data_IF_242015871844
#
_entry.id   IF_242015871844
#
_cell.length_a   1.000
_cell.length_b   1.000
_cell.length_c   1.000
_cell.angle_alpha   90.00
_cell.angle_beta   90.00
_cell.angle_gamma   90.00
#
_symmetry.space_group_name_H-M   'P 1'
#
loop_
_entity.id
_entity.type
_entity.pdbx_description
1 polymer ?
#
# COMPACT_ATOMS: atom_id res chain seq x y z
N UNK A 1 49.94 50.30 1.35
CA UNK A 1 48.89 49.65 0.34
C UNK A 1 48.28 48.23 0.23
N UNK A 2 47.06 48.40 1.01
CA UNK A 2 46.33 47.04 1.24
C UNK A 2 46.05 46.31 -0.31
N UNK A 3 46.56 45.13 -0.75
CA UNK A 3 46.07 43.85 -1.67
C UNK A 3 45.51 42.70 -0.45
N UNK A 4 44.29 42.76 -0.59
CA UNK A 4 43.12 42.25 -0.53
C UNK A 4 43.17 40.64 -0.84
N UNK A 5 43.43 39.83 -0.16
CA UNK A 5 43.27 38.20 -0.94
C UNK A 5 41.73 37.82 -1.27
N UNK A 6 41.71 37.78 -2.91
CA UNK A 6 40.65 37.43 -3.53
C UNK A 6 40.41 35.98 -3.04
N UNK A 7 39.50 35.52 -1.86
CA UNK A 7 39.30 34.60 -1.71
C UNK A 7 38.19 33.84 -2.37
N UNK A 8 38.68 33.06 -3.50
CA UNK A 8 38.09 32.26 -4.64
C UNK A 8 37.01 31.32 -3.50
N UNK A 9 35.64 31.37 -3.79
CA UNK A 9 34.42 30.89 -3.60
C UNK A 9 34.91 29.16 -3.67
N UNK A 10 35.20 28.06 -2.51
CA UNK A 10 35.14 27.05 -3.08
C UNK A 10 33.69 26.23 -2.84
N UNK A 11 33.74 24.81 -3.10
CA UNK A 11 32.31 23.88 -3.35
C UNK A 11 31.97 23.70 -2.11
N UNK A 12 32.28 24.44 -1.06
CA UNK A 12 31.81 24.19 0.33
C UNK A 12 30.97 25.78 0.54
N UNK A 13 31.40 26.88 0.01
CA UNK A 13 30.41 28.20 0.38
C UNK A 13 29.14 28.28 -0.81
N UNK A 14 29.05 27.04 -1.56
CA UNK A 14 27.79 27.34 -2.10
C UNK A 14 26.89 26.22 -1.12
N UNK A 15 25.71 26.64 -0.86
CA UNK A 15 24.43 26.03 -0.28
C UNK A 15 23.72 24.98 -1.40
N UNK A 16 24.17 23.65 -1.04
CA UNK A 16 23.58 22.63 -2.10
C UNK A 16 22.08 22.57 -1.98
N UNK A 17 20.83 22.97 -2.98
CA UNK A 17 20.18 23.54 -3.39
C UNK A 17 18.87 22.32 -3.02
N UNK A 18 19.78 21.45 -2.45
CA UNK A 18 19.41 20.10 -1.90
C UNK A 18 17.45 20.55 -1.25
N UNK A 19 17.74 21.50 0.26
CA UNK A 19 16.71 21.62 0.90
C UNK A 19 15.59 21.90 0.89
N UNK A 20 14.74 23.09 -0.54
CA UNK A 20 14.09 23.20 -1.51
C UNK A 20 13.41 22.11 -1.90
N UNK A 21 14.06 21.01 -2.45
CA UNK A 21 12.83 20.02 -3.20
C UNK A 21 12.77 18.93 -1.75
N UNK A 22 13.43 18.68 -1.04
CA UNK A 22 13.48 18.11 0.47
C UNK A 22 12.47 18.76 1.10
N UNK A 23 12.15 19.96 1.43
CA UNK A 23 11.89 20.75 1.91
C UNK A 23 10.03 20.93 1.51
N UNK A 24 9.84 20.91 0.20
CA UNK A 24 8.39 20.92 -0.83
C UNK A 24 7.80 19.30 -0.56
N UNK A 25 8.45 18.48 -0.68
CA UNK A 25 8.68 17.18 -0.56
C UNK A 25 8.02 16.47 0.79
N UNK A 26 8.74 17.34 1.98
CA UNK A 26 8.28 16.97 3.26
C UNK A 26 6.98 17.22 4.21
N UNK A 27 6.84 18.57 3.43
CA UNK A 27 5.47 19.47 3.57
C UNK A 27 4.56 18.47 2.71
N UNK A 28 4.38 18.37 1.50
CA UNK A 28 3.42 17.99 0.66
C UNK A 28 3.08 16.47 1.28
N UNK A 29 3.49 16.01 1.38
CA UNK A 29 3.70 14.34 2.10
C UNK A 29 2.89 14.56 3.36
N UNK A 30 3.15 15.25 4.86
CA UNK A 30 2.58 15.71 5.87
C UNK A 30 1.12 15.48 5.52
N UNK A 31 0.47 16.28 5.32
CA UNK A 31 -0.41 16.50 4.75
C UNK A 31 -1.64 15.21 4.43
N UNK A 32 -0.79 14.70 3.05
CA UNK A 32 -1.57 13.57 2.15
C UNK A 32 -1.87 12.51 3.22
N UNK A 33 -0.47 12.19 3.91
CA UNK A 33 -0.80 11.15 4.89
C UNK A 33 -1.52 10.96 6.41
N UNK A 34 -1.69 11.93 6.81
CA UNK A 34 -2.72 12.26 7.61
C UNK A 34 -4.23 11.96 7.08
N UNK A 35 -3.97 12.84 5.75
CA UNK A 35 -5.70 12.78 5.18
C UNK A 35 -5.62 10.81 5.06
N UNK A 36 -4.75 10.37 4.29
CA UNK A 36 -5.08 8.90 3.94
C UNK A 36 -5.10 8.37 4.86
N UNK A 37 -4.68 8.24 6.33
CA UNK A 37 -4.52 7.37 7.28
C UNK A 37 -5.99 7.33 7.88
N UNK A 38 -6.45 8.66 7.97
CA UNK A 38 -8.14 8.69 8.12
C UNK A 38 -9.11 8.17 7.04
N UNK A 39 -8.87 8.63 5.89
CA UNK A 39 -10.36 7.82 5.21
C UNK A 39 -9.83 6.12 4.62
N UNK A 40 -8.50 5.68 5.54
CA UNK A 40 -7.99 4.25 5.35
C UNK A 40 -9.12 3.77 5.99
N UNK A 41 -9.59 4.35 7.26
CA UNK A 41 -10.24 3.86 8.89
C UNK A 41 -8.95 2.85 9.35
N UNK A 42 -7.82 3.34 9.76
CA UNK A 42 -6.58 2.18 9.81
C UNK A 42 -6.21 0.75 9.45
N UNK A 43 -7.23 0.66 7.74
CA UNK A 43 -6.99 -0.47 7.28
C UNK A 43 -5.28 -0.49 6.56
N UNK A 44 -4.87 0.38 5.92
CA UNK A 44 -3.73 1.40 5.26
C UNK A 44 -3.15 1.75 6.40
N UNK A 45 -1.82 1.29 6.91
CA UNK A 45 -0.82 2.43 7.50
C UNK A 45 -0.26 3.10 7.17
N UNK A 46 0.35 4.50 6.75
CA UNK A 46 1.64 4.77 6.23
C UNK A 46 2.42 5.31 7.70
N UNK A 47 3.61 4.98 7.91
CA UNK A 47 4.51 5.29 9.20
C UNK A 47 5.54 5.61 8.61
N UNK A 48 6.65 5.77 9.58
CA UNK A 48 8.03 6.30 9.44
C UNK A 48 8.91 6.17 10.87
N UNK A 49 9.55 4.97 10.65
CA UNK A 49 10.27 4.06 11.96
C UNK A 49 11.88 3.95 10.93
N UNK A 50 12.81 4.28 11.62
CA UNK A 50 13.95 3.49 11.16
C UNK A 50 14.36 1.93 11.59
N UNK A 51 14.19 1.20 10.31
CA UNK A 51 14.30 -0.29 10.72
C UNK A 51 15.69 -0.35 9.98
N UNK A 52 16.54 -0.79 10.91
CA UNK A 52 17.88 -2.03 10.73
C UNK A 52 17.42 -3.28 9.98
N UNK A 53 18.35 -3.53 8.99
CA UNK A 53 18.58 -4.78 8.44
C UNK A 53 18.09 -5.05 7.03
N UNK A 54 17.28 -5.80 6.20
CA UNK A 54 16.57 -6.27 5.16
C UNK A 54 15.45 -6.86 5.62
N UNK A 55 15.39 -7.29 6.77
CA UNK A 55 14.10 -7.87 6.88
C UNK A 55 13.65 -7.63 8.71
N UNK A 56 12.41 -7.35 8.38
CA UNK A 56 11.89 -6.92 10.40
C UNK A 56 11.21 -7.88 10.43
N UNK A 57 12.14 -8.77 11.07
CA UNK A 57 11.79 -10.61 11.91
C UNK A 57 10.83 -10.06 13.11
N UNK A 58 9.98 -10.35 13.61
CA UNK A 58 9.32 -10.78 14.62
C UNK A 58 8.64 -11.87 15.50
N UNK A 59 9.54 -12.45 16.32
CA UNK A 59 8.89 -13.86 16.73
C UNK A 59 7.54 -13.84 18.14
N UNK A 60 6.66 -14.45 18.00
CA UNK A 60 5.27 -14.66 18.36
C UNK A 60 4.65 -16.27 18.75
N UNK A 61 4.58 -16.32 19.87
CA UNK A 61 3.96 -17.38 20.43
C UNK A 61 2.45 -18.28 20.05
N UNK A 62 2.52 -19.28 19.35
CA UNK A 62 0.88 -19.98 18.51
C UNK A 62 0.68 -20.91 19.68
N UNK A 63 -0.13 -20.38 20.25
CA UNK A 63 -1.17 -21.21 21.64
C UNK A 63 -2.54 -21.45 20.11
N UNK A 64 -2.79 -22.53 20.13
CA UNK A 64 -4.19 -23.36 19.53
C UNK A 64 -5.01 -23.50 20.02
N UNK A 65 -5.59 -23.10 21.13
CA UNK A 65 -6.81 -23.88 22.58
C UNK A 65 -7.74 -23.73 21.86
N UNK A 66 -9.03 -24.43 21.98
CA UNK A 66 -10.68 -24.26 22.23
C UNK A 66 -10.86 -25.27 23.52
N UNK A 67 -12.05 -24.78 24.17
CA UNK A 67 -12.80 -25.64 24.91
C UNK A 67 -12.97 -26.88 24.46
N UNK A 68 -12.27 -27.90 25.18
CA UNK A 68 -13.14 -29.35 25.03
C UNK A 68 -13.90 -29.92 26.16
N UNK A 69 -14.84 -31.12 25.77
CA UNK A 69 -15.46 -31.36 26.59
C UNK A 69 -14.25 -32.14 28.08
N UNK A 70 -15.26 -32.01 28.95
CA UNK A 70 -14.41 -32.99 29.77
C UNK A 70 -15.51 -33.92 30.37
N UNK A 71 -14.69 -35.28 30.25
CA UNK A 71 -15.82 -36.14 30.94
C UNK A 71 -15.26 -36.15 32.51
N UNK A 72 -16.90 -36.22 33.29
CA UNK A 72 -16.16 -35.93 34.99
C UNK A 72 -16.62 -37.23 35.34
N UNK A 73 -16.39 -38.24 34.44
CA UNK A 73 -16.36 -39.66 34.91
C UNK A 73 -14.76 -40.65 34.06
N UNK A 74 -14.29 -40.36 33.63
CA UNK A 74 -13.54 -40.48 32.68
C UNK A 74 -12.13 -40.58 33.76
N UNK A 75 -11.25 -41.38 33.91
CA UNK A 75 -10.08 -41.54 34.53
C UNK A 75 -8.60 -41.58 33.82
N UNK A 76 -8.69 -41.37 32.29
CA UNK A 76 -8.10 -41.54 31.50
C UNK A 76 -7.20 -40.07 31.58
N UNK A 77 -5.97 -40.45 31.71
CA UNK A 77 -4.82 -39.11 31.77
C UNK A 77 -4.84 -38.67 30.23
N UNK A 78 -4.74 -37.23 30.58
CA UNK A 78 -4.84 -35.95 29.56
C UNK A 78 -3.92 -35.70 28.98
N UNK A 79 -3.34 -36.16 27.30
CA UNK A 79 -2.11 -35.20 27.16
C UNK A 79 -1.47 -33.49 27.34
N UNK A 80 -0.77 -33.44 27.49
CA UNK A 80 -0.33 -31.92 27.26
C UNK A 80 -0.06 -31.33 25.92
N UNK A 81 -0.68 -30.26 25.66
CA UNK A 81 -0.62 -29.51 23.97
C UNK A 81 1.01 -28.83 24.05
N UNK A 82 1.50 -28.57 22.95
CA UNK A 82 2.56 -27.97 23.03
C UNK A 82 2.08 -26.64 22.15
N UNK A 83 3.22 -25.71 23.18
CA UNK A 83 3.06 -24.49 22.43
C UNK A 83 3.90 -23.93 21.20
N UNK A 84 3.23 -24.17 19.82
CA UNK A 84 4.32 -23.67 18.73
C UNK A 84 5.20 -22.06 19.02
N UNK A 85 5.96 -21.47 17.76
CA UNK A 85 6.54 -20.31 17.81
C UNK A 85 6.42 -20.41 16.24
N UNK A 86 6.34 -18.79 16.10
CA UNK A 86 6.38 -18.52 14.57
C UNK A 86 6.88 -17.24 14.17
N UNK A 87 7.34 -16.78 13.02
CA UNK A 87 8.21 -15.09 12.55
C UNK A 87 7.44 -14.82 11.87
N UNK A 88 7.22 -13.05 11.92
CA UNK A 88 6.23 -12.38 11.26
C UNK A 88 7.73 -11.81 10.21
N UNK A 89 7.50 -11.44 9.47
CA UNK A 89 8.88 -11.22 8.35
C UNK A 89 8.20 -10.33 7.39
N UNK A 90 8.20 -8.71 7.85
CA UNK A 90 8.16 -7.61 6.58
C UNK A 90 9.51 -7.63 6.22
N UNK A 91 9.25 -7.20 4.93
CA UNK A 91 10.81 -7.02 3.83
C UNK A 91 11.09 -5.50 3.12
N UNK A 92 11.82 -5.36 3.27
CA UNK A 92 12.72 -3.85 2.64
C UNK A 92 11.88 -3.51 0.97
N UNK A 93 11.86 -2.97 0.74
CA UNK A 93 11.71 -2.57 -0.94
C UNK A 93 12.19 -1.43 -1.20
N UNK A 94 13.39 -1.52 -2.11
CA UNK A 94 14.15 0.16 -2.47
C UNK A 94 13.01 0.72 -3.46
N UNK A 95 12.78 1.96 -3.82
CA UNK A 95 12.68 2.71 -4.45
C UNK A 95 13.49 3.65 -5.60
N UNK A 96 13.27 4.01 -6.30
CA UNK A 96 14.03 5.32 -7.37
C UNK A 96 13.40 5.68 -8.09
N UNK A 97 13.25 7.38 -7.75
CA UNK A 97 12.81 8.46 -8.84
C UNK A 97 13.75 9.23 -9.78
N UNK A 98 13.53 9.21 -11.01
CA UNK A 98 14.47 9.57 -12.00
C UNK A 98 15.33 8.59 -12.69
N UNK A 99 16.45 8.55 -13.45
CA UNK A 99 16.99 10.50 -13.27
C UNK A 99 16.06 11.22 -14.28
N UNK A 100 15.73 12.62 -13.73
CA UNK A 100 15.32 13.78 -14.83
C UNK A 100 16.45 14.35 -14.89
N UNK A 101 17.08 15.02 -16.42
CA UNK A 101 17.43 15.52 -16.53
C UNK A 101 17.18 16.85 -17.51
N UNK A 102 17.57 17.94 -17.28
CA UNK A 102 17.34 19.69 -18.26
C UNK A 102 18.46 20.21 -18.48
N UNK A 103 19.00 20.88 -20.29
CA UNK A 103 20.17 21.57 -20.11
C UNK A 103 19.63 22.99 -19.76
N UNK A 104 20.83 23.53 -19.66
CA UNK A 104 20.81 24.55 -18.60
C UNK A 104 19.85 26.09 -19.66
N UNK A 105 20.44 26.01 -20.70
CA UNK A 105 19.93 26.23 -21.93
C UNK A 105 18.45 26.60 -22.26
N UNK A 106 18.19 25.45 -22.25
CA UNK A 106 16.49 25.52 -21.95
C UNK A 106 15.69 26.22 -20.94
N UNK A 107 16.19 26.39 -20.18
CA UNK A 107 15.66 27.44 -18.98
C UNK A 107 16.23 28.82 -19.64
N UNK A 108 17.73 28.92 -19.75
CA UNK A 108 17.93 30.34 -20.26
C UNK A 108 17.02 30.96 -21.02
N UNK A 109 16.25 30.35 -22.15
CA UNK A 109 15.43 30.34 -23.62
C UNK A 109 14.26 31.02 -22.58
N UNK A 110 13.61 30.73 -21.84
CA UNK A 110 12.61 30.71 -20.96
C UNK A 110 12.33 31.76 -20.36
N UNK A 111 13.97 32.21 -19.76
CA UNK A 111 13.65 33.37 -18.63
C UNK A 111 13.14 32.64 -17.47
N UNK A 112 13.34 31.14 -16.98
CA UNK A 112 12.85 30.65 -15.85
C UNK A 112 14.48 30.18 -15.24
N UNK A 113 14.64 30.02 -13.79
CA UNK A 113 15.14 29.70 -12.73
C UNK A 113 15.52 28.58 -12.98
N UNK A 114 16.26 27.65 -12.61
CA UNK A 114 16.70 26.38 -12.89
C UNK A 114 16.50 26.02 -11.26
N UNK A 115 16.36 26.65 -10.44
CA UNK A 115 15.73 26.09 -8.84
C UNK A 115 14.17 25.60 -9.24
N UNK A 116 13.37 26.66 -10.16
CA UNK A 116 11.83 26.52 -10.54
C UNK A 116 11.81 24.77 -10.76
N UNK A 117 13.18 24.36 -11.49
CA UNK A 117 13.18 22.62 -11.89
C UNK A 117 13.29 21.52 -10.59
N UNK A 118 14.11 22.51 -9.65
CA UNK A 118 14.00 21.16 -8.27
C UNK A 118 12.45 21.16 -6.93
N UNK A 119 11.96 22.42 -7.30
CA UNK A 119 10.93 22.30 -6.45
C UNK A 119 9.38 21.64 -7.34
N UNK A 120 9.40 21.84 -8.49
CA UNK A 120 8.36 21.13 -9.42
C UNK A 120 8.61 19.64 -9.19
N UNK A 121 9.65 19.20 -9.28
CA UNK A 121 10.59 17.91 -9.59
C UNK A 121 10.21 17.30 -8.06
N UNK A 122 10.83 17.94 -6.77
CA UNK A 122 10.63 17.76 -5.56
C UNK A 122 9.12 17.75 -5.46
N UNK A 123 8.05 18.10 -5.43
CA UNK A 123 6.73 18.44 -5.56
C UNK A 123 5.71 16.87 -6.28
N UNK A 124 6.48 16.66 -8.01
CA UNK A 124 6.13 15.34 -8.52
C UNK A 124 6.69 14.72 -7.87
N UNK A 125 7.85 14.03 -7.32
CA UNK A 125 8.24 13.24 -6.53
C UNK A 125 7.67 12.58 -4.94
N UNK A 126 6.74 13.49 -4.26
CA UNK A 126 6.32 13.04 -2.99
C UNK A 126 5.10 12.78 -3.98
N UNK A 127 4.05 13.30 -4.22
CA UNK A 127 3.02 12.60 -5.28
C UNK A 127 3.20 11.19 -5.64
N UNK A 128 4.37 10.98 -6.54
CA UNK A 128 4.37 9.95 -6.97
C UNK A 128 4.92 8.94 -6.10
N UNK A 129 5.44 9.23 -4.81
CA UNK A 129 6.09 8.11 -3.80
C UNK A 129 4.97 7.62 -2.97
N UNK A 130 3.39 8.71 -2.80
CA UNK A 130 2.71 7.98 -2.02
C UNK A 130 1.42 7.11 -2.85
N UNK A 131 1.43 7.74 -4.11
CA UNK A 131 0.85 6.55 -5.41
C UNK A 131 1.90 4.92 -5.11
N UNK A 132 3.15 5.45 -5.31
CA UNK A 132 3.98 4.33 -5.35
C UNK A 132 3.81 3.20 -4.02
N UNK A 133 3.56 3.83 -2.75
CA UNK A 133 3.39 3.27 -1.25
C UNK A 133 1.85 2.33 -1.83
N UNK A 134 1.30 3.28 -2.26
CA UNK A 134 -0.26 2.71 -2.05
C UNK A 134 -0.15 1.36 -3.22
N UNK A 135 0.58 1.46 -4.60
CA UNK A 135 0.44 0.39 -5.22
C UNK A 135 1.14 -0.80 -4.63
N UNK A 136 2.38 -0.39 -3.81
CA UNK A 136 2.98 -1.37 -3.41
C UNK A 136 2.59 -2.68 -2.28
N UNK A 137 1.55 -1.33 -1.26
CA UNK A 137 0.50 -2.15 -0.32
C UNK A 137 -0.54 -2.88 -1.18
N UNK A 138 -1.49 -2.74 -2.04
CA UNK A 138 -2.47 -2.79 -2.45
C UNK A 138 -1.56 -4.23 -3.68
N UNK A 139 -0.84 -4.54 -4.27
CA UNK A 139 -0.15 -5.59 -5.02
C UNK A 139 0.38 -6.90 -3.90
N UNK A 140 1.10 -6.52 -2.59
CA UNK A 140 1.24 -7.30 -1.76
C UNK A 140 0.28 -7.53 -1.22
N UNK A 141 -1.16 -7.44 -0.99
CA UNK A 141 -2.28 -7.70 -0.48
C UNK A 141 -3.05 -8.45 -1.43
N UNK A 142 -3.29 -8.26 -2.52
CA UNK A 142 -3.38 -9.02 -3.44
C UNK A 142 -2.42 -10.70 -3.59
N UNK A 143 -1.43 -10.35 -3.56
CA UNK A 143 -0.69 -11.53 -3.53
C UNK A 143 -0.43 -12.47 -2.17
N UNK A 144 -0.61 -11.40 -1.30
CA UNK A 144 -0.63 -12.42 -0.15
C UNK A 144 -1.98 -12.82 0.08
N UNK A 145 -3.06 -12.04 0.06
CA UNK A 145 -4.20 -12.54 0.55
C UNK A 145 -5.20 -13.97 -0.83
N UNK A 146 -4.19 -13.68 -2.17
CA UNK A 146 -4.45 -14.37 -3.01
C UNK A 146 -3.85 -16.01 -2.92
N UNK A 147 -2.87 -16.15 -2.12
CA UNK A 147 -2.39 -17.08 -1.62
C UNK A 147 -3.29 -18.08 -0.69
N UNK A 148 -3.67 -17.50 -0.11
CA UNK A 148 -4.92 -17.89 0.41
C UNK A 148 -6.37 -18.25 0.23
N UNK A 149 -6.64 -19.66 -0.40
CA UNK A 149 -7.70 -19.83 -0.97
C UNK A 149 -9.12 -20.12 -0.28
N UNK A 150 -8.77 -19.79 1.02
CA UNK A 150 -9.73 -19.99 2.12
C UNK A 150 -10.32 -18.43 2.40
N UNK A 151 -9.76 -17.25 1.87
CA UNK A 151 -9.87 -16.00 1.78
C UNK A 151 -9.97 -15.32 0.66
N UNK A 152 -10.28 -16.18 -0.45
CA UNK A 152 -11.12 -15.91 -2.07
C UNK A 152 -12.07 -16.13 -2.18
N UNK A 153 -13.06 -15.79 -3.11
CA UNK A 153 -14.08 -16.11 -3.68
C UNK A 153 -14.24 -15.21 -4.71
N UNK A 154 -15.20 -15.98 -5.88
CA UNK A 154 -15.21 -15.54 -6.71
C UNK A 154 -16.43 -14.60 -6.92
N UNK A 155 -16.95 -13.72 -7.36
CA UNK A 155 -18.29 -13.27 -7.79
C UNK A 155 -18.33 -11.98 -8.91
N UNK A 156 -19.41 -12.10 -9.60
CA UNK A 156 -19.38 -11.31 -11.02
C UNK A 156 -20.45 -10.05 -10.80
N UNK A 157 -20.36 -8.54 -10.53
CA UNK A 157 -20.77 -7.68 -10.77
C UNK A 157 -22.08 -7.89 -11.52
N UNK A 158 -22.22 -8.45 -12.68
CA UNK A 158 -23.44 -8.50 -13.72
C UNK A 158 -24.29 -9.32 -12.80
N UNK A 159 -24.26 -10.29 -12.34
CA UNK A 159 -24.94 -11.68 -12.01
C UNK A 159 -25.60 -11.52 -10.64
N UNK A 160 -24.37 -10.96 -9.78
CA UNK A 160 -24.61 -11.06 -8.16
C UNK A 160 -25.16 -9.33 -7.73
N UNK A 161 -24.17 -8.21 -8.41
CA UNK A 161 -24.86 -7.29 -8.77
C UNK A 161 -24.46 -6.98 -6.60
N UNK A 162 -24.72 -6.06 -6.01
CA UNK A 162 -24.69 -6.05 -4.56
C UNK A 162 -24.21 -7.16 -3.61
N UNK A 163 -24.23 -8.57 -4.48
CA UNK A 163 -24.39 -9.71 -3.05
C UNK A 163 -22.76 -9.60 -3.33
N UNK A 164 -22.17 -9.43 -4.26
CA UNK A 164 -20.58 -9.39 -4.48
C UNK A 164 -20.22 -9.09 -3.69
N UNK A 165 -20.19 -7.58 -2.71
CA UNK A 165 -19.11 -7.14 -1.00
C UNK A 165 -20.02 -8.40 0.00
N UNK A 166 -21.38 -8.87 -0.17
CA UNK A 166 -22.27 -9.90 0.77
C UNK A 166 -20.98 -11.31 0.85
N UNK A 167 -20.34 -11.52 -0.41
CA UNK A 167 -19.52 -12.85 -0.83
C UNK A 167 -18.27 -13.11 0.00
N UNK A 168 -17.88 -11.56 0.12
CA UNK A 168 -16.63 -11.72 0.62
C UNK A 168 -17.04 -11.35 2.15
N UNK A 169 -18.00 -10.75 2.74
CA UNK A 169 -18.05 -10.62 3.71
C UNK A 169 -18.35 -12.07 4.31
N UNK A 170 -18.90 -13.22 3.76
CA UNK A 170 -19.65 -14.26 4.32
C UNK A 170 -18.03 -15.24 4.44
N UNK A 171 -17.21 -15.57 3.67
CA UNK A 171 -15.70 -15.84 4.78
C UNK A 171 -15.39 -15.58 5.49
N UNK A 172 -15.88 -14.13 5.97
CA UNK A 172 -15.22 -13.78 8.14
C UNK A 172 -16.56 -14.62 8.97
N UNK A 173 -17.86 -14.37 8.13
CA UNK A 173 -18.57 -15.06 8.85
C UNK A 173 -19.57 -14.56 10.35
N UNK A 174 -19.41 -14.91 11.23
CA UNK A 174 -19.50 -14.15 12.85
C UNK A 174 -18.39 -13.00 12.61
N UNK A 175 -17.50 -13.04 11.93
CA UNK A 175 -16.24 -12.25 12.51
C UNK A 175 -16.60 -10.57 11.18
N UNK A 176 -17.40 -10.66 10.30
CA UNK A 176 -17.64 -9.68 9.44
C UNK A 176 -17.31 -8.49 9.86
N UNK A 177 -18.10 -8.16 10.70
CA UNK A 177 -17.96 -6.79 11.35
C UNK A 177 -16.43 -6.28 11.24
N UNK A 178 -15.00 -7.09 11.17
CA UNK A 178 -13.71 -6.82 11.48
C UNK A 178 -13.36 -6.23 10.42
N UNK A 179 -14.22 -6.49 8.80
CA UNK A 179 -13.74 -5.76 7.58
C UNK A 179 -13.79 -4.59 7.99
N UNK A 180 -13.53 -3.47 7.97
CA UNK A 180 -13.67 -1.91 7.95
C UNK A 180 -12.90 -0.96 6.91
N UNK A 181 -12.36 -1.51 6.05
CA UNK A 181 -12.63 -0.93 4.02
C UNK A 181 -12.72 -1.92 2.81
N UNK A 182 -13.27 -1.27 2.21
CA UNK A 182 -12.91 -2.06 0.49
C UNK A 182 -12.50 -1.21 -0.19
N UNK A 183 -11.17 -1.51 -1.16
CA UNK A 183 -10.95 -1.40 -1.92
C UNK A 183 -11.00 -1.66 -3.17
N UNK A 184 -11.50 -1.28 -4.14
CA UNK A 184 -11.29 -1.38 -5.41
C UNK A 184 -11.42 -0.67 -6.68
N UNK A 185 -11.09 -0.91 -7.62
CA UNK A 185 -10.93 0.08 -9.22
C UNK A 185 -12.17 0.87 -9.30
N UNK A 186 -11.95 1.61 -10.10
CA UNK A 186 -12.74 3.07 -10.27
C UNK A 186 -14.03 2.32 -11.19
N UNK A 187 -13.57 1.82 -12.20
CA UNK A 187 -14.80 1.18 -13.12
C UNK A 187 -15.78 0.11 -12.04
N UNK A 188 -15.06 -0.69 -11.07
CA UNK A 188 -15.39 -1.46 -10.67
C UNK A 188 -16.81 -0.83 -9.09
N UNK A 189 -16.05 0.12 -8.81
CA UNK A 189 -16.71 1.08 -8.53
C UNK A 189 -18.05 1.80 -8.62
N UNK A 190 -17.98 2.26 -10.01
CA UNK A 190 -19.08 2.69 -11.09
C UNK A 190 -20.02 1.50 -11.32
N UNK A 191 -19.41 0.28 -12.16
CA UNK A 191 -20.23 -0.80 -11.93
C UNK A 191 -21.23 -1.51 -11.08
N UNK A 192 -20.86 -1.15 -9.48
CA UNK A 192 -21.79 -1.70 -8.60
C UNK A 192 -22.72 -0.26 -8.27
N UNK A 193 -22.72 1.18 -8.25
CA UNK A 193 -23.56 1.81 -8.50
C UNK A 193 -24.57 2.00 -9.41
N UNK A 194 -24.31 1.44 -10.51
CA UNK A 194 -24.97 1.67 -11.58
C UNK A 194 -25.91 0.85 -11.24
N UNK A 195 -25.52 -0.62 -11.01
CA UNK A 195 -26.41 -1.61 -11.07
C UNK A 195 -27.27 -1.26 -9.55
N UNK A 196 -27.06 -0.78 -8.70
CA UNK A 196 -27.74 -0.16 -7.56
C UNK A 196 -28.80 1.20 -8.12
N UNK A 197 -28.54 1.54 -9.27
CA UNK A 197 -29.52 2.55 -9.94
C UNK A 197 -30.45 2.03 -11.17
N UNK A 198 -29.98 1.19 -11.76
CA UNK A 198 -31.13 0.14 -12.60
C UNK A 198 -31.90 -0.37 -11.87
N UNK A 199 -31.55 -1.43 -11.27
CA UNK A 199 -32.55 -2.15 -9.48
C UNK A 199 -33.22 -1.01 -9.38
N UNK A 200 -32.92 0.09 -8.82
CA UNK A 200 -34.15 0.92 -8.45
C UNK A 200 -34.66 1.48 -9.15
N UNK A 201 -34.87 1.53 -10.15
CA UNK A 201 -35.64 1.81 -11.68
C UNK A 201 -36.65 0.96 -12.14
N UNK A 202 -36.50 -0.72 -12.03
CA UNK A 202 -37.20 -1.70 -11.88
C UNK A 202 -38.34 -2.18 -10.76
N UNK A 203 -37.59 -1.34 -9.23
CA UNK A 203 -38.64 -1.61 -8.03
C UNK A 203 -40.06 -0.27 -8.10
N UNK A 204 -39.53 0.85 -9.31
CA UNK A 204 -40.47 2.17 -8.89
C UNK A 204 -41.83 1.58 -9.95
N UNK A 205 -42.14 0.32 -10.02
CA UNK A 205 -43.13 -0.11 -10.62
C UNK A 205 -44.13 -1.14 -9.68
N UNK A 206 -43.78 -1.01 -8.16
CA UNK A 206 -44.42 -1.73 -7.48
C UNK A 206 -44.05 -1.34 -6.42
N UNK A 207 -44.40 0.36 -5.66
CA UNK A 207 -43.98 0.25 -3.96
C UNK A 207 -43.39 -0.84 -3.18
N UNK A 208 -41.75 -0.41 -2.84
CA UNK A 208 -41.39 -0.77 -1.90
C UNK A 208 -40.70 0.27 -0.77
N UNK A 209 -40.68 0.96 0.17
CA UNK A 209 -39.59 1.84 1.15
C UNK A 209 -38.47 1.05 1.31
N UNK A 210 -37.60 1.43 1.13
CA UNK A 210 -36.15 0.94 1.98
C UNK A 210 -34.92 2.83 1.41
N UNK A 211 -34.79 3.02 3.02
CA UNK A 211 -34.41 4.56 2.57
C UNK A 211 -32.73 4.96 2.50
N UNK A 212 -32.41 5.85 1.73
CA UNK A 212 -31.33 6.01 1.71
C UNK A 212 -29.80 5.65 2.50
N UNK A 213 -29.14 5.10 0.99
CA UNK A 213 -27.68 4.83 1.23
C UNK A 213 -27.30 2.99 1.69
N UNK A 214 -27.14 2.58 0.10
CA UNK A 214 -26.90 0.96 0.28
C UNK A 214 -25.73 0.50 -0.76
N UNK A 215 -24.81 1.51 -1.10
CA UNK A 215 -23.97 0.58 -2.18
C UNK A 215 -22.99 -0.09 -1.25
N UNK A 216 -22.75 0.11 -0.35
CA UNK A 216 -21.23 -0.58 0.37
C UNK A 216 -21.38 -1.17 1.55
N UNK A 217 -22.51 -1.17 2.28
CA UNK A 217 -23.58 -1.48 3.18
C UNK A 217 -22.56 -0.88 4.75
N UNK A 218 -22.69 0.28 4.43
CA UNK A 218 -21.89 1.60 5.58
C UNK A 218 -20.99 1.44 6.05
N UNK A 219 -19.82 0.78 4.73
CA UNK A 219 -18.34 0.27 4.96
C UNK A 219 -17.25 1.40 4.30
N UNK A 220 -16.54 2.09 4.58
CA UNK A 220 -15.92 3.04 3.44
C UNK A 220 -15.59 2.54 2.62
N UNK A 221 -15.19 3.13 1.26
CA UNK A 221 -14.61 2.22 0.36
C UNK A 221 -13.49 3.28 -0.43
N UNK A 222 -12.23 2.80 -0.23
CA UNK A 222 -10.96 3.48 -1.09
C UNK A 222 -11.25 2.91 -2.64
N UNK A 223 -11.66 4.04 -3.47
CA UNK A 223 -11.27 3.95 -5.08
C UNK A 223 -10.17 4.32 -5.05
N UNK A 224 -9.50 3.20 -5.90
CA UNK A 224 -7.91 3.56 -6.81
C UNK A 224 -7.76 2.88 -7.57
N UNK A 225 -7.48 3.49 -9.24
CA UNK A 225 -6.72 2.81 -10.16
C UNK A 225 -5.37 1.56 -10.03
N UNK A 226 -4.93 1.95 -8.96
CA UNK A 226 -3.51 0.96 -8.22
C UNK A 226 -4.41 -0.49 -7.70
N UNK A 227 -5.74 -0.45 -7.45
CA UNK A 227 -6.27 -1.70 -7.58
C UNK A 227 -6.58 -2.30 -8.96
N UNK A 228 -6.09 -4.03 -8.66
CA UNK A 228 -6.58 -4.37 -10.42
C UNK A 228 -8.02 -4.63 -10.41
N UNK A 229 -8.52 -4.18 -11.62
CA UNK A 229 -10.11 -4.11 -12.58
C UNK A 229 -10.73 -5.21 -12.16
N UNK A 230 -10.64 -6.37 -11.67
CA UNK A 230 -10.86 -7.74 -11.29
C UNK A 230 -10.27 -8.24 -9.80
N UNK A 231 -10.46 -6.99 -9.33
CA UNK A 231 -10.52 -7.41 -7.99
C UNK A 231 -10.60 -6.78 -6.78
N UNK A 232 -11.56 -7.03 -5.92
CA UNK A 232 -11.96 -6.46 -4.68
C UNK A 232 -11.23 -6.14 -3.42
N UNK A 233 -10.90 -6.05 -2.49
CA UNK A 233 -10.16 -6.34 -0.94
C UNK A 233 -11.68 -5.90 0.01
N UNK A 234 -11.36 -6.91 0.73
CA UNK A 234 -12.30 -6.26 2.44
C UNK A 234 -11.37 -6.57 3.08
N UNK A 235 -10.76 -5.42 3.75
CA UNK A 235 -9.92 -5.28 4.84
C UNK A 235 -9.63 -5.12 6.58
N UNK A 236 -9.20 -6.00 6.99
CA UNK A 236 -9.32 -5.17 8.37
C UNK A 236 -8.08 -4.31 8.92
N UNK A 237 -8.36 -3.73 10.07
CA UNK A 237 -7.25 -2.42 10.69
C UNK A 237 -6.26 -3.11 10.56
N UNK A 238 -5.06 -2.13 10.53
CA UNK A 238 -4.15 -3.33 10.76
C UNK A 238 -3.82 -3.72 9.08
N UNK A 239 -4.25 -4.25 7.91
CA UNK A 239 -4.05 -5.18 6.98
C UNK A 239 -2.82 -4.86 5.95
N UNK A 240 -2.45 -3.76 6.02
CA UNK A 240 -0.99 -3.68 5.50
C UNK A 240 0.06 -2.27 6.19
N UNK A 241 1.08 -2.31 6.83
CA UNK A 241 2.07 -1.18 7.06
C UNK A 241 2.80 -1.42 6.27
N UNK A 242 2.85 0.15 5.58
CA UNK A 242 4.46 0.68 4.85
C UNK A 242 5.03 1.60 5.73
N UNK A 243 6.26 1.14 6.18
CA UNK A 243 7.06 2.15 6.97
C UNK A 243 8.12 2.36 6.17
N UNK A 244 8.42 3.82 5.87
CA UNK A 244 9.74 4.35 5.59
C UNK A 244 10.55 4.00 6.58
N UNK A 245 11.45 3.58 6.13
CA UNK A 245 12.88 2.76 6.83
C UNK A 245 14.09 3.50 7.27
N UNK A 246 14.33 4.49 5.88
CA UNK A 246 15.09 5.01 5.82
C UNK A 246 14.25 6.35 5.31
N UNK A 247 15.78 7.69 5.79
CA UNK A 247 15.10 8.95 4.96
C UNK A 247 15.41 9.12 3.48
N UNK A 248 14.76 9.22 2.54
CA UNK A 248 14.73 9.30 1.18
C UNK A 248 16.15 9.91 0.87
N UNK A 249 17.27 10.06 -0.17
CA UNK A 249 18.38 10.73 -0.07
C UNK A 249 17.57 11.74 -1.48
N UNK A 250 17.61 12.65 -1.45
CA UNK A 250 17.50 13.57 -2.72
C UNK A 250 19.27 14.24 -3.33
N UNK A 251 19.22 13.81 -4.77
CA UNK A 251 20.29 14.47 -5.12
C UNK A 251 20.47 15.48 -6.61
N UNK A 252 20.55 16.72 -6.37
CA UNK A 252 20.50 17.76 -7.54
C UNK A 252 22.19 17.59 -8.35
N UNK A 253 22.43 17.37 -9.10
CA UNK A 253 24.33 17.08 -9.64
C UNK A 253 24.69 17.84 -11.35
N UNK A 254 25.09 18.14 -11.35
CA UNK A 254 25.81 18.59 -12.77
C UNK A 254 25.74 17.66 -13.52
N UNK A 255 25.15 17.88 -14.70
CA UNK A 255 25.80 16.93 -16.25
C UNK A 255 26.70 17.93 -16.85
N UNK A 256 28.24 17.81 -17.31
CA UNK A 256 28.98 18.16 -17.97
C UNK A 256 29.93 17.79 -18.92
N UNK A 257 29.70 16.03 -19.22
CA UNK A 257 29.59 15.20 -20.01
C UNK A 257 28.88 15.57 -21.30
N UNK A 258 27.99 16.46 -21.55
CA UNK A 258 27.08 16.48 -22.47
C UNK A 258 27.46 18.01 -23.49
N UNK A 259 27.30 18.27 -24.89
CA UNK A 259 27.33 19.49 -25.68
C UNK A 259 26.63 20.60 -24.88
N UNK A 260 25.47 20.11 -24.31
CA UNK A 260 25.04 21.82 -23.16
C UNK A 260 25.49 20.84 -21.78
N UNK A 261 25.74 21.86 -20.89
CA UNK A 261 25.31 22.01 -19.52
C UNK A 261 24.50 22.08 -19.17
N UNK A 262 23.94 20.77 -18.36
CA UNK A 262 23.00 19.93 -17.48
C UNK A 262 22.38 19.91 -16.26
N UNK A 263 21.87 20.15 -15.94
CA UNK A 263 21.38 19.72 -14.40
C UNK A 263 20.74 18.14 -14.10
N UNK A 264 20.91 17.07 -13.61
CA UNK A 264 20.26 16.01 -13.30
C UNK A 264 19.33 16.29 -11.86
N UNK A 265 18.62 15.49 -11.68
CA UNK A 265 17.61 15.13 -10.30
C UNK A 265 17.51 13.94 -10.70
N UNK A 266 17.92 13.06 -8.90
CA UNK A 266 17.72 11.79 -8.93
C UNK A 266 17.13 11.95 -7.32
N UNK A 267 16.30 11.01 -7.11
CA UNK A 267 15.59 10.47 -5.22
C UNK A 267 15.93 9.09 -5.45
N UNK A 268 15.94 8.84 -3.98
CA UNK A 268 16.01 7.33 -3.68
C UNK A 268 15.53 7.05 -2.31
N UNK A 269 14.83 5.90 -1.62
CA UNK A 269 14.20 5.47 -0.50
C UNK A 269 14.14 4.29 -0.32
N UNK A 270 13.80 4.03 0.66
CA UNK A 270 13.38 2.55 1.10
C UNK A 270 12.10 2.19 1.64
N UNK A 271 11.30 1.91 1.57
CA UNK A 271 10.21 1.18 2.44
C UNK A 271 10.26 -0.33 2.78
N UNK A 272 9.94 -0.55 4.18
CA UNK A 272 9.37 -2.11 5.17
C UNK A 272 7.63 -2.14 4.43
N UNK A 273 7.67 -2.87 4.16
CA UNK A 273 6.30 -3.65 3.96
C UNK A 273 5.69 -5.01 5.10
N UNK A 274 5.20 -4.48 5.67
CA UNK A 274 4.33 -5.72 6.98
C UNK A 274 2.88 -5.73 6.56
N UNK A 275 3.01 -7.09 6.10
CA UNK A 275 1.60 -7.61 5.93
C UNK A 275 0.57 -8.33 7.12
N UNK A 276 -0.34 -7.82 7.78
CA UNK A 276 -0.89 -8.90 8.92
C UNK A 276 -1.23 -10.02 8.71
N UNK A 277 -0.42 -11.40 8.86
CA UNK A 277 -1.17 -12.71 9.12
C UNK A 277 -0.28 -13.19 8.24
N UNK A 278 1.11 -12.58 7.33
CA UNK A 278 1.60 -13.47 6.10
C UNK A 278 3.20 -12.75 6.58
N UNK A 279 3.81 -13.43 6.15
CA UNK A 279 5.51 -13.43 6.18
C UNK A 279 5.88 -13.53 4.80
N UNK A 280 7.05 -12.44 4.37
CA UNK A 280 8.22 -12.40 3.22
C UNK A 280 8.40 -14.15 3.11
N UNK A 281 8.66 -14.41 2.14
CA UNK A 281 9.78 -15.86 2.14
C UNK A 281 11.13 -15.17 2.05
N UNK A 282 11.91 -15.34 3.07
CA UNK A 282 13.20 -15.27 3.04
C UNK A 282 13.75 -15.96 1.94
N UNK A 283 13.77 -17.28 1.54
CA UNK A 283 14.44 -17.74 0.64
C UNK A 283 14.35 -17.22 -0.89
N UNK A 284 12.76 -15.99 -0.90
CA UNK A 284 12.99 -15.34 -2.47
C UNK A 284 13.83 -14.52 -2.58
N UNK A 285 15.10 -13.99 -1.62
CA UNK A 285 16.08 -12.90 -1.74
C UNK A 285 15.48 -11.48 -0.83
N UNK A 286 16.12 -10.73 -0.46
CA UNK A 286 16.23 -9.74 -0.24
C UNK A 286 15.91 -8.14 -1.46
N UNK A 287 15.39 -7.21 -1.16
CA UNK A 287 15.52 -6.25 -2.15
C UNK A 287 14.56 -6.55 -3.38
N UNK A 288 13.18 -7.09 -3.16
CA UNK A 288 12.47 -7.08 -3.92
C UNK A 288 11.62 -5.75 -5.07
N UNK A 289 11.52 -5.91 -6.08
CA UNK A 289 10.70 -5.03 -6.78
C UNK A 289 9.50 -5.31 -6.94
N UNK A 290 8.40 -4.25 -7.55
CA UNK A 290 7.33 -4.66 -7.36
C UNK A 290 6.56 -5.86 -7.92
N UNK A 291 7.16 -6.11 -8.84
CA UNK A 291 7.14 -7.36 -9.31
C UNK A 291 6.56 -8.41 -8.45
N UNK A 292 7.94 -8.60 -7.95
CA UNK A 292 7.86 -9.76 -6.84
C UNK A 292 6.77 -9.44 -5.53
N UNK A 293 6.48 -8.15 -4.56
CA UNK A 293 5.80 -7.99 -4.20
C UNK A 293 4.41 -8.52 -4.15
N UNK A 294 4.30 -8.13 -5.92
CA UNK A 294 2.44 -8.78 -6.23
C UNK A 294 2.41 -10.42 -6.70
N UNK A 295 4.14 -11.12 -6.10
CA UNK A 295 3.63 -12.14 -6.23
C UNK A 295 3.59 -13.71 -5.30
N UNK A 296 2.07 -13.76 -6.06
CA UNK A 296 1.61 -14.97 -4.75
C UNK A 296 2.30 -15.41 -3.87
N UNK A 297 3.16 -16.56 -4.41
CA UNK A 297 4.58 -17.44 -3.82
C UNK A 297 5.36 -16.61 -2.99
N UNK A 298 5.34 -15.60 -3.07
CA UNK A 298 6.73 -15.09 -2.11
C UNK A 298 5.94 -14.66 -0.52
N UNK A 299 4.64 -15.09 -0.20
CA UNK A 299 4.19 -14.56 1.33
C UNK A 299 3.41 -15.50 1.56
N UNK A 300 3.69 -16.19 2.88
CA UNK A 300 3.56 -17.25 3.21
C UNK A 300 2.57 -16.96 4.87
N UNK A 301 1.43 -17.62 5.17
CA UNK A 301 0.71 -17.27 6.02
C UNK A 301 1.30 -17.69 7.68
N UNK A 302 0.95 -16.77 7.78
CA UNK A 302 2.18 -17.57 9.79
C UNK A 302 0.34 -17.71 10.88
N UNK A 303 -0.52 -17.09 10.20
CA UNK A 303 -1.56 -17.28 11.70
C UNK A 303 -2.01 -18.93 11.03
N UNK A 304 -2.69 -19.44 11.91
CA UNK A 304 -3.43 -20.55 12.04
C UNK A 304 -4.77 -20.34 11.50
N UNK A 305 -5.88 -19.34 11.93
CA UNK A 305 -7.12 -18.82 11.69
C UNK A 305 -6.75 -18.00 10.63
N UNK A 306 -7.78 -18.35 9.54
CA UNK A 306 -7.73 -17.29 8.36
C UNK A 306 -8.80 -16.21 8.71
N UNK A 307 -9.62 -15.99 9.61
CA UNK A 307 -10.04 -14.73 10.04
C UNK A 307 -9.18 -14.09 10.76
N UNK A 308 -7.81 -14.37 11.07
CA UNK A 308 -7.07 -13.34 11.74
C UNK A 308 -5.78 -12.78 10.63
N UNK A 309 -6.10 -13.05 9.56
CA UNK A 309 -5.58 -12.41 8.45
C UNK A 309 -5.66 -10.97 7.89
N UNK A 310 -4.78 -10.39 6.96
CA UNK A 310 -5.54 -8.95 6.46
C UNK A 310 -6.47 -8.86 5.81
N UNK A 311 -7.23 -10.13 5.31
CA UNK A 311 -8.28 -9.67 4.46
C UNK A 311 -9.26 -10.70 3.73
N UNK A 312 -10.09 -10.32 2.93
CA UNK A 312 -10.45 -11.49 1.75
C UNK A 312 -10.35 -10.57 0.79
N UNK A 313 -10.17 -11.43 -0.11
CA UNK A 313 -9.88 -11.07 -1.52
C UNK A 313 -11.35 -11.51 -2.17
N UNK A 314 -12.07 -11.14 -2.72
CA UNK A 314 -13.16 -10.78 -4.17
C UNK A 314 -12.52 -10.83 -5.62
N UNK A 315 -12.39 -12.36 -6.16
CA UNK A 315 -12.06 -12.32 -7.40
C UNK A 315 -13.00 -12.09 -8.46
N UNK A 316 -13.32 -10.84 -9.45
CA UNK A 316 -14.31 -10.59 -10.32
C UNK A 316 -14.08 -11.36 -11.34
N UNK A 317 -15.33 -12.30 -11.83
CA UNK A 317 -15.22 -12.85 -13.26
C UNK A 317 -16.16 -11.95 -14.04
N UNK A 318 -15.50 -11.07 -14.43
CA UNK A 318 -16.05 -10.20 -15.62
C UNK A 318 -15.73 -8.63 -15.88
N UNK A 319 -14.28 -8.83 -15.15
CA UNK A 319 -13.69 -7.33 -15.07
C UNK A 319 -13.11 -7.60 -16.55
N UNK A 320 -12.86 -6.81 -17.73
CA UNK A 320 -12.73 -6.45 -18.71
C UNK A 320 -10.64 -7.07 -19.12
N UNK A 321 -10.51 -8.07 -19.65
CA UNK A 321 -8.88 -8.50 -19.99
C UNK A 321 -9.11 -7.06 -21.53
N UNK A 322 -8.62 -5.58 -21.15
CA UNK A 322 -7.84 -5.37 -21.63
C UNK A 322 -6.49 -4.14 -21.24
#
# INVERSE_FOLDING_TARGET
>A
MAAGTAGTTINTDMVIYDDLAQTAFLERRQDNLDVFNAASNGAIILDNEMIEGDFKKRSFYQVGGSIQFRDVTSTDTVESKKIGAGEAIGVKAPWKYGPYSTTEEAFKRRGRDVTEFSEVVGTDAADATLEGYIQYAIKGLVAAIGNNSTMQVDADIATDGKKTLTRGLRKYGDKFNRICLFVMHSATYFDIVDQAIENKLYEEAGVVVYGGQPGTLGKPVLVTDQCPADAILGLVPNAVKITESQAPGFRSYPINDQENLAIGYRAEGTVNIDLLGYSWATAKGANPDITKIGTKGNWTKHFKDDKSTAGVLINLDGGASS
#
